data_IF_852614243964
#
_entry.id   IF_852614243964
#
_cell.length_a   1.000
_cell.length_b   1.000
_cell.length_c   1.000
_cell.angle_alpha   90.00
_cell.angle_beta   90.00
_cell.angle_gamma   90.00
#
_symmetry.space_group_name_H-M   'P 1'
#
loop_
_entity.id
_entity.type
_entity.pdbx_description
1 polymer ?
#
# COMPACT_ATOMS: atom_id res chain seq x y z
N UNK A 1 -53.54 -4.27 37.38
CA UNK A 1 -52.71 -5.09 36.94
C UNK A 1 -52.36 -4.72 36.13
N UNK A 2 -51.23 -4.07 35.51
CA UNK A 2 -50.76 -3.23 34.22
C UNK A 2 -49.95 -4.40 33.11
N UNK A 3 -50.02 -4.43 31.85
CA UNK A 3 -49.59 -5.03 30.67
C UNK A 3 -50.04 -4.66 29.38
N UNK A 4 -49.67 -3.59 28.74
CA UNK A 4 -49.73 -3.40 27.10
C UNK A 4 -48.73 -2.81 26.51
N UNK A 5 -48.54 -3.32 25.95
CA UNK A 5 -47.76 -2.89 24.34
C UNK A 5 -46.97 -1.60 24.09
N UNK A 6 -45.37 -1.44 23.16
CA UNK A 6 -45.34 -0.86 22.60
C UNK A 6 -43.99 -1.27 22.09
N UNK A 7 -43.66 -1.14 20.65
CA UNK A 7 -42.55 -1.26 19.65
C UNK A 7 -41.01 -0.71 20.29
N UNK A 8 -40.11 -0.92 19.14
CA UNK A 8 -38.95 -0.39 19.16
C UNK A 8 -38.67 0.39 18.21
N UNK A 9 -38.41 1.88 18.47
CA UNK A 9 -37.22 2.61 17.61
C UNK A 9 -36.43 3.48 18.50
N UNK A 10 -35.39 3.92 17.78
CA UNK A 10 -34.22 4.80 17.95
C UNK A 10 -32.95 4.34 18.62
N UNK A 11 -31.68 4.14 18.32
CA UNK A 11 -30.88 5.28 18.15
C UNK A 11 -30.07 5.29 19.28
N UNK A 12 -29.11 5.30 20.04
CA UNK A 12 -28.14 5.77 20.71
C UNK A 12 -26.62 4.92 21.15
N UNK A 13 -25.81 5.01 20.98
CA UNK A 13 -24.15 5.09 21.41
C UNK A 13 -24.04 4.87 23.33
N UNK A 14 -22.95 3.57 23.62
CA UNK A 14 -22.24 3.68 24.14
C UNK A 14 -21.68 2.56 24.53
N UNK A 15 -20.09 2.48 24.06
CA UNK A 15 -19.23 2.00 25.16
C UNK A 15 -19.39 1.53 26.52
N UNK A 16 -19.85 0.44 26.93
CA UNK A 16 -19.36 0.76 28.61
C UNK A 16 -20.70 -0.70 28.99
N UNK A 17 -19.52 -1.87 29.41
CA UNK A 17 -20.09 -2.93 30.52
C UNK A 17 -19.60 -4.08 30.31
N UNK A 18 -18.40 -4.96 30.27
CA UNK A 18 -18.38 -5.84 31.17
C UNK A 18 -17.34 -5.35 32.29
N UNK A 19 -17.06 -4.67 33.40
CA UNK A 19 -16.04 -4.75 33.97
C UNK A 19 -16.77 -5.85 35.51
N UNK A 20 -16.16 -6.92 36.07
CA UNK A 20 -16.06 -7.48 37.11
C UNK A 20 -15.08 -8.39 37.11
N UNK A 21 -13.54 -8.11 37.74
CA UNK A 21 -13.30 -7.49 39.04
C UNK A 21 -11.67 -8.35 39.18
N UNK A 22 -11.21 -7.36 39.40
CA UNK A 22 -9.22 -7.87 39.68
C UNK A 22 -9.25 -6.11 40.48
N UNK A 23 -9.34 -6.14 42.01
CA UNK A 23 -9.15 -5.32 42.92
C UNK A 23 -7.89 -4.34 42.54
N UNK A 24 -7.95 -3.18 42.58
CA UNK A 24 -6.93 -2.48 42.21
C UNK A 24 -6.41 -2.01 43.85
N UNK A 25 -5.37 -1.90 44.56
CA UNK A 25 -5.40 -1.33 46.12
C UNK A 25 -5.22 0.20 45.80
N UNK A 26 -5.51 0.78 46.41
CA UNK A 26 -5.55 2.37 47.02
C UNK A 26 -4.37 3.05 46.60
N UNK A 27 -3.40 3.91 46.30
CA UNK A 27 -1.92 4.30 46.94
C UNK A 27 -2.47 4.82 48.19
N UNK A 28 -1.31 4.33 49.11
CA UNK A 28 -1.29 4.75 50.56
C UNK A 28 -0.18 6.09 50.23
N UNK A 29 -0.42 6.95 50.42
CA UNK A 29 0.77 8.10 50.46
C UNK A 29 1.88 7.31 51.65
N UNK A 30 3.02 8.07 51.60
CA UNK A 30 3.96 8.07 52.17
C UNK A 30 4.98 6.73 51.91
N UNK A 31 5.97 6.84 51.33
CA UNK A 31 6.95 5.80 51.66
C UNK A 31 8.36 7.43 50.50
N UNK A 32 9.55 7.62 51.30
CA UNK A 32 10.33 8.31 51.41
C UNK A 32 11.19 8.01 49.90
N UNK A 33 11.81 9.11 49.76
CA UNK A 33 12.42 9.50 48.39
C UNK A 33 13.78 8.07 48.54
N UNK A 34 13.42 7.47 47.30
CA UNK A 34 14.67 6.40 47.00
C UNK A 34 16.41 7.26 46.77
N UNK A 35 17.15 6.57 46.99
CA UNK A 35 18.37 7.46 46.70
C UNK A 35 18.88 7.74 45.11
N UNK A 36 19.09 9.11 44.65
CA UNK A 36 19.64 9.28 43.65
C UNK A 36 20.27 7.93 43.11
N UNK A 37 20.19 7.12 42.71
CA UNK A 37 21.31 5.95 41.82
C UNK A 37 21.43 6.62 40.76
N UNK A 38 22.91 6.59 40.32
CA UNK A 38 23.84 6.92 39.39
C UNK A 38 22.95 6.99 37.94
N UNK A 39 23.15 7.75 36.99
CA UNK A 39 22.47 6.79 36.08
C UNK A 39 22.82 5.97 35.21
N UNK A 40 22.25 4.65 34.97
CA UNK A 40 22.24 4.13 33.67
C UNK A 40 21.24 4.57 32.87
N UNK A 41 21.77 5.13 31.71
CA UNK A 41 21.16 5.17 30.26
C UNK A 41 20.03 4.32 30.45
N UNK A 42 18.98 4.36 29.58
CA UNK A 42 18.25 3.91 29.30
C UNK A 42 18.89 3.43 27.80
N UNK A 43 19.88 3.31 27.81
CA UNK A 43 20.28 2.33 26.50
C UNK A 43 19.92 0.95 26.74
N UNK A 44 19.04 0.54 25.75
CA UNK A 44 19.01 -1.00 25.18
C UNK A 44 20.12 -1.76 25.27
N UNK A 45 20.35 -2.49 26.06
CA UNK A 45 21.75 -3.48 26.26
C UNK A 45 22.24 -3.41 24.78
N UNK A 46 23.82 -3.15 24.54
CA UNK A 46 23.93 -3.75 23.13
C UNK A 46 24.09 -4.49 21.95
N UNK A 47 23.24 -5.77 22.77
CA UNK A 47 22.93 -7.13 22.31
C UNK A 47 21.27 -7.11 21.92
N UNK A 48 20.89 -6.10 21.61
CA UNK A 48 19.25 -6.01 21.47
C UNK A 48 19.61 -6.73 19.70
N UNK A 49 18.97 -7.89 19.36
CA UNK A 49 18.89 -8.49 17.96
C UNK A 49 18.04 -7.56 17.65
N UNK A 50 18.28 -5.84 17.14
CA UNK A 50 17.95 -5.41 16.20
C UNK A 50 18.25 -5.40 15.03
N UNK A 51 17.93 -6.02 13.60
CA UNK A 51 18.29 -6.11 12.46
C UNK A 51 19.75 -7.20 11.86
N UNK A 52 19.23 -8.47 12.85
CA UNK A 52 20.36 -9.95 13.00
C UNK A 52 18.97 -10.41 12.30
N UNK A 53 19.00 -11.09 10.99
CA UNK A 53 17.68 -12.08 10.60
C UNK A 53 18.14 -13.28 11.43
N UNK A 54 17.00 -13.50 12.27
CA UNK A 54 16.68 -14.72 13.09
C UNK A 54 17.09 -15.59 11.99
N UNK A 55 17.55 -16.64 11.32
CA UNK A 55 17.27 -17.52 10.38
C UNK A 55 16.64 -18.66 11.24
N UNK A 56 15.63 -19.21 10.73
CA UNK A 56 15.08 -20.66 11.08
C UNK A 56 16.41 -21.58 11.30
N UNK A 57 16.15 -22.09 12.21
CA UNK A 57 17.55 -23.40 12.59
C UNK A 57 16.35 -24.85 13.03
N UNK A 58 16.72 -25.72 11.75
CA UNK A 58 15.83 -27.14 11.81
C UNK A 58 14.28 -26.75 11.98
N UNK A 59 13.61 -25.65 10.99
CA UNK A 59 12.30 -25.21 11.09
C UNK A 59 12.03 -24.97 12.13
N UNK A 60 12.91 -24.43 13.12
CA UNK A 60 12.60 -23.67 14.84
C UNK A 60 12.77 -21.94 14.61
N UNK A 61 12.43 -21.40 14.77
CA UNK A 61 12.19 -20.07 15.25
C UNK A 61 11.91 -19.22 13.89
N UNK A 62 12.75 -18.01 13.19
CA UNK A 62 12.53 -17.33 12.21
C UNK A 62 11.72 -16.14 12.33
N UNK A 63 12.07 -14.96 11.92
CA UNK A 63 10.98 -13.93 12.30
C UNK A 63 10.03 -13.61 10.94
N UNK A 64 10.69 -13.98 9.74
CA UNK A 64 10.17 -14.18 8.31
C UNK A 64 10.07 -12.12 8.07
N UNK A 65 10.81 -11.44 8.62
CA UNK A 65 10.98 -9.75 8.51
C UNK A 65 10.30 -9.80 6.94
N UNK A 66 11.55 -10.49 5.83
CA UNK A 66 12.01 -10.32 4.76
C UNK A 66 11.52 -11.35 3.58
N UNK A 67 10.88 -12.26 4.47
CA UNK A 67 10.38 -13.58 3.94
C UNK A 67 11.90 -14.24 2.74
N UNK A 68 11.63 -14.65 1.81
CA UNK A 68 12.83 -15.62 0.83
C UNK A 68 13.70 -14.22 0.21
N UNK A 69 13.39 -13.27 1.18
CA UNK A 69 14.11 -12.12 0.69
C UNK A 69 15.27 -11.36 1.32
N UNK A 70 16.36 -10.56 0.69
CA UNK A 70 16.91 -9.83 1.63
C UNK A 70 16.86 -7.96 1.06
N UNK A 71 16.97 -7.50 1.89
CA UNK A 71 16.49 -5.95 1.79
C UNK A 71 18.41 -5.30 1.26
N UNK A 72 18.20 -4.53 0.41
CA UNK A 72 19.21 -3.81 -0.51
C UNK A 72 19.37 -2.65 0.29
N UNK A 73 20.38 -2.66 1.41
CA UNK A 73 20.26 -1.48 2.07
C UNK A 73 21.04 -0.37 1.24
N UNK A 74 20.86 1.25 1.92
CA UNK A 74 21.49 2.13 1.44
C UNK A 74 20.82 2.57 -0.40
N UNK A 75 20.04 2.10 -0.26
CA UNK A 75 18.75 2.49 -1.88
C UNK A 75 17.75 2.44 -1.14
N UNK A 76 17.33 3.56 -2.21
CA UNK A 76 17.70 4.31 -3.10
C UNK A 76 18.66 5.48 -2.09
N UNK A 77 19.06 6.43 -3.14
CA UNK A 77 19.91 7.21 -2.71
C UNK A 77 19.70 8.87 -2.97
N UNK A 78 18.98 9.45 -1.50
CA UNK A 78 18.17 10.67 -1.42
C UNK A 78 19.34 11.87 -1.88
N UNK A 79 19.03 12.92 -2.55
CA UNK A 79 19.84 13.80 -2.98
C UNK A 79 20.14 14.91 -2.11
N UNK A 80 19.35 15.12 -1.29
CA UNK A 80 19.16 16.03 0.10
C UNK A 80 20.37 15.16 1.42
N UNK A 81 20.69 14.49 1.10
CA UNK A 81 21.50 13.20 2.28
C UNK A 81 20.69 12.72 3.16
N UNK A 82 22.07 12.04 4.37
CA UNK A 82 21.00 11.38 4.94
C UNK A 82 20.15 11.67 6.00
N UNK A 83 20.08 13.03 6.29
CA UNK A 83 19.13 13.65 7.06
C UNK A 83 17.79 13.87 6.81
N UNK A 84 17.48 13.06 5.34
CA UNK A 84 16.02 13.26 4.37
C UNK A 84 15.76 11.98 3.89
N UNK A 85 14.44 11.62 4.03
CA UNK A 85 13.81 10.50 3.62
C UNK A 85 12.72 11.03 2.83
N UNK A 86 11.94 9.98 1.88
CA UNK A 86 11.00 10.49 0.97
C UNK A 86 9.66 10.61 2.04
N UNK A 87 9.35 11.53 2.02
CA UNK A 87 7.54 11.54 3.09
C UNK A 87 7.02 10.55 3.26
N UNK A 88 5.71 10.05 1.75
CA UNK A 88 4.81 9.13 0.98
C UNK A 88 5.52 8.98 0.17
N UNK A 89 5.87 7.27 0.26
CA UNK A 89 5.86 7.19 -1.33
C UNK A 89 4.66 6.55 -1.62
N UNK A 90 4.00 6.68 -2.83
CA UNK A 90 2.62 5.68 -3.23
C UNK A 90 2.66 4.31 -4.30
N UNK A 91 4.02 4.90 -4.93
CA UNK A 91 3.61 4.04 -6.25
C UNK A 91 5.30 3.99 -7.09
N UNK A 92 5.76 2.90 -7.80
CA UNK A 92 6.38 2.45 -8.27
C UNK A 92 6.47 1.96 -9.71
N UNK A 93 6.72 2.35 -10.83
CA UNK A 93 6.46 1.69 -12.05
C UNK A 93 7.93 1.33 -12.58
N UNK A 94 8.37 0.44 -13.28
CA UNK A 94 9.45 -0.21 -13.85
C UNK A 94 9.40 0.37 -15.17
N UNK A 95 10.68 0.39 -16.15
CA UNK A 95 10.82 0.54 -17.24
C UNK A 95 12.31 0.06 -17.98
N UNK A 96 12.85 -0.68 -17.71
CA UNK A 96 14.23 -1.47 -18.60
C UNK A 96 14.54 -0.87 -16.55
N UNK A 97 15.81 -0.61 -17.04
CA UNK A 97 16.81 -0.19 -15.98
C UNK A 97 16.12 1.31 -15.13
N UNK A 98 14.95 1.78 -15.66
CA UNK A 98 14.65 3.63 -15.00
C UNK A 98 13.47 2.85 -14.13
N UNK A 99 13.16 3.46 -13.26
CA UNK A 99 12.17 3.25 -11.92
C UNK A 99 11.40 4.56 -11.92
N UNK A 100 10.33 4.68 -12.52
CA UNK A 100 9.68 5.97 -11.81
C UNK A 100 8.93 5.85 -10.53
N UNK A 101 9.27 6.64 -9.99
CA UNK A 101 8.13 6.80 -8.64
C UNK A 101 7.71 8.02 -8.55
N UNK A 102 6.47 7.61 -7.73
CA UNK A 102 5.64 8.77 -7.18
C UNK A 102 5.86 8.79 -5.57
N UNK A 103 6.41 10.22 -5.24
CA UNK A 103 6.22 10.16 -4.24
C UNK A 103 5.47 11.78 -3.50
N UNK A 104 5.20 12.41 -2.34
CA UNK A 104 4.63 13.20 -1.48
C UNK A 104 5.93 14.17 -1.06
N UNK A 105 7.19 14.38 -1.60
CA UNK A 105 8.22 14.82 -1.67
C UNK A 105 9.13 14.33 -0.17
N UNK A 106 9.70 15.10 -0.11
CA UNK A 106 11.16 14.96 1.18
C UNK A 106 10.50 15.31 2.80
N UNK A 107 10.87 14.68 3.61
CA UNK A 107 10.74 15.03 5.02
C UNK A 107 11.74 15.07 5.64
N UNK A 108 12.23 15.85 6.88
CA UNK A 108 13.05 15.18 8.17
C UNK A 108 12.60 14.07 8.48
N UNK A 109 13.68 12.91 8.98
CA UNK A 109 12.68 12.03 9.69
C UNK A 109 12.01 12.24 11.31
N UNK A 110 11.08 11.41 11.83
CA UNK A 110 10.53 11.88 12.96
C UNK A 110 11.44 12.02 14.12
N UNK A 111 11.36 12.97 14.81
CA UNK A 111 12.45 12.70 15.97
C UNK A 111 11.63 12.46 17.12
N UNK A 112 11.86 11.22 17.59
CA UNK A 112 11.60 11.31 19.05
C UNK A 112 9.89 10.08 19.21
N UNK A 113 9.81 8.87 18.13
CA UNK A 113 9.24 8.03 17.94
C UNK A 113 9.48 6.90 19.32
N UNK A 114 8.97 7.30 19.95
CA UNK A 114 8.92 6.39 21.43
C UNK A 114 8.07 5.18 20.74
N UNK A 115 8.90 4.19 21.10
CA UNK A 115 7.74 2.84 21.48
C UNK A 115 7.00 3.25 22.19
N UNK A 116 5.50 2.82 21.46
CA UNK A 116 4.21 2.84 22.19
C UNK A 116 2.60 3.69 21.67
N UNK A 117 2.01 3.53 22.58
CA UNK A 117 0.79 4.59 22.20
C UNK A 117 0.92 5.87 21.33
N UNK A 118 1.97 6.59 21.64
CA UNK A 118 2.34 7.45 20.70
C UNK A 118 2.28 7.25 19.04
N UNK A 119 3.17 5.93 18.61
CA UNK A 119 3.04 6.35 17.41
C UNK A 119 1.72 5.26 16.92
N UNK A 120 1.06 4.92 17.58
CA UNK A 120 -0.30 4.62 16.86
C UNK A 120 -1.51 6.03 17.31
N UNK A 121 -1.40 7.02 18.12
CA UNK A 121 -2.13 8.08 18.18
C UNK A 121 -1.59 8.97 17.13
N UNK A 122 -0.48 8.89 16.91
CA UNK A 122 0.30 9.94 15.98
C UNK A 122 0.17 9.16 14.41
N UNK A 123 -0.66 8.56 14.18
CA UNK A 123 -1.25 7.68 13.33
C UNK A 123 -2.02 8.92 12.59
N UNK A 124 -2.82 10.04 12.94
CA UNK A 124 -2.84 11.22 11.92
C UNK A 124 -2.26 12.61 12.78
N UNK A 125 -1.38 12.85 13.54
CA UNK A 125 -1.06 13.86 13.86
C UNK A 125 0.60 14.21 13.22
N UNK A 126 0.66 13.90 11.82
CA UNK A 126 2.26 14.74 11.43
C UNK A 126 2.14 15.73 12.29
N UNK A 127 3.22 15.82 13.36
CA UNK A 127 3.52 16.99 14.19
C UNK A 127 5.22 17.56 13.29
N UNK A 128 5.00 18.03 12.58
CA UNK A 128 5.93 19.23 11.80
C UNK A 128 7.25 18.68 12.01
N UNK A 129 7.11 18.11 10.83
CA UNK A 129 8.79 18.16 10.26
C UNK A 129 9.22 19.09 8.87
N UNK A 130 10.38 19.35 8.93
CA UNK A 130 10.06 20.51 7.52
C UNK A 130 10.28 19.28 6.19
N UNK A 131 9.29 19.85 5.55
CA UNK A 131 8.58 19.17 4.32
C UNK A 131 8.96 19.86 3.00
N UNK A 132 9.57 19.27 2.06
CA UNK A 132 10.11 19.97 0.86
C UNK A 132 9.10 19.11 -0.12
N UNK A 133 8.38 19.93 -1.01
CA UNK A 133 7.82 19.56 -1.94
C UNK A 133 8.52 19.37 -3.31
N UNK A 134 9.79 18.89 -3.19
CA UNK A 134 10.57 17.93 -4.40
C UNK A 134 10.60 16.83 -4.54
N UNK A 135 11.24 16.12 -5.68
CA UNK A 135 11.43 14.92 -5.77
C UNK A 135 9.72 14.37 -5.94
N UNK A 136 8.90 15.02 -6.32
CA UNK A 136 7.67 14.51 -6.31
C UNK A 136 7.71 13.08 -7.27
N UNK A 137 8.07 13.19 -8.62
CA UNK A 137 7.81 12.50 -9.74
C UNK A 137 9.48 12.16 -10.23
N UNK A 138 10.19 10.93 -10.10
CA UNK A 138 11.34 11.05 -9.95
C UNK A 138 11.48 9.77 -10.71
N UNK A 139 12.68 9.70 -11.75
CA UNK A 139 13.24 8.32 -11.87
C UNK A 139 14.27 7.79 -11.42
N UNK A 140 14.43 7.00 -11.09
CA UNK A 140 15.69 6.33 -10.64
C UNK A 140 16.36 5.05 -11.13
N UNK A 141 17.47 5.58 -11.14
CA UNK A 141 18.19 3.68 -11.70
C UNK A 141 18.47 2.99 -10.81
N UNK A 142 17.88 2.06 -10.81
CA UNK A 142 17.26 0.84 -10.25
C UNK A 142 18.86 -0.04 -9.80
N UNK A 143 19.34 0.14 -10.46
CA UNK A 143 20.95 -0.67 -9.97
C UNK A 143 21.93 -0.10 -9.03
N UNK A 144 22.08 1.36 -9.35
CA UNK A 144 22.69 2.41 -8.65
C UNK A 144 22.38 2.97 -7.31
N UNK A 145 20.73 3.20 -7.60
CA UNK A 145 19.73 3.89 -6.34
C UNK A 145 19.56 5.34 -6.88
N UNK A 146 20.19 5.73 -7.47
CA UNK A 146 20.15 7.44 -7.84
C UNK A 146 19.40 7.53 -8.49
N UNK A 147 18.84 8.82 -8.49
CA UNK A 147 17.93 9.16 -9.10
C UNK A 147 18.17 10.17 -9.58
N UNK A 148 18.18 9.93 -11.46
CA UNK A 148 18.57 10.33 -12.61
C UNK A 148 17.83 11.34 -13.62
N UNK A 149 16.22 11.30 -12.93
CA UNK A 149 15.40 12.89 -13.60
C UNK A 149 14.63 13.14 -12.30
N UNK A 150 13.99 13.92 -12.36
CA UNK A 150 13.12 14.76 -11.06
C UNK A 150 11.99 15.25 -12.27
N UNK A 151 10.87 15.40 -12.00
CA UNK A 151 10.07 16.15 -13.16
C UNK A 151 9.07 17.48 -12.42
N UNK A 152 10.11 18.10 -11.81
CA UNK A 152 9.45 19.37 -10.74
C UNK A 152 8.71 19.98 -11.94
N UNK A 153 8.62 20.12 -13.02
CA UNK A 153 7.34 20.81 -13.34
C UNK A 153 6.18 20.68 -13.78
N UNK A 154 5.91 19.31 -12.91
CA UNK A 154 4.60 18.87 -12.57
C UNK A 154 3.84 18.77 -10.98
N UNK A 155 4.98 19.10 -10.15
CA UNK A 155 4.68 19.58 -9.07
C UNK A 155 3.58 20.33 -8.80
N UNK A 156 3.13 20.98 -9.06
CA UNK A 156 1.46 21.52 -8.94
C UNK A 156 0.57 21.12 -9.40
N UNK A 157 0.71 20.09 -10.54
CA UNK A 157 -0.01 19.94 -10.96
C UNK A 157 -0.65 18.38 -10.45
N UNK A 158 0.70 17.52 -9.81
CA UNK A 158 0.19 16.32 -9.24
C UNK A 158 0.31 16.78 -7.56
N UNK A 159 -0.81 17.13 -7.10
CA UNK A 159 -1.19 17.39 -5.92
C UNK A 159 -0.71 16.51 -4.24
N UNK A 160 -1.14 15.29 -5.05
CA UNK A 160 -1.30 14.01 -4.44
C UNK A 160 -1.62 12.68 -4.95
N UNK A 161 0.06 12.65 -5.80
CA UNK A 161 0.25 11.36 -6.30
C UNK A 161 -0.07 10.42 -5.82
N UNK A 162 -0.77 8.91 -6.43
CA UNK A 162 -1.16 7.76 -5.89
C UNK A 162 -0.76 6.15 -6.36
N UNK A 163 -0.81 6.19 -7.72
CA UNK A 163 -0.29 5.40 -8.49
C UNK A 163 0.62 5.50 -9.82
N UNK A 164 1.81 5.26 -9.69
CA UNK A 164 2.11 5.49 -11.21
C UNK A 164 2.36 4.06 -11.87
N UNK A 165 2.06 3.68 -13.50
CA UNK A 165 1.84 2.95 -14.12
C UNK A 165 2.47 2.97 -15.32
N UNK A 166 2.75 1.86 -15.90
CA UNK A 166 2.86 1.78 -17.39
C UNK A 166 2.29 1.05 -18.19
N UNK A 167 0.98 0.84 -19.39
CA UNK A 167 0.83 0.04 -19.95
C UNK A 167 1.55 -1.35 -20.13
N UNK A 168 1.27 -2.46 -20.33
CA UNK A 168 2.33 -3.36 -21.34
C UNK A 168 2.39 -3.52 -22.70
N UNK A 169 0.68 -2.98 -22.82
CA UNK A 169 0.19 -3.24 -24.21
C UNK A 169 0.31 -1.80 -25.08
N UNK A 170 1.30 -1.17 -24.35
CA UNK A 170 1.34 0.49 -24.79
C UNK A 170 2.84 0.45 -25.23
N UNK A 171 3.40 0.48 -26.86
CA UNK A 171 4.38 0.42 -27.37
C UNK A 171 5.18 2.00 -27.24
N UNK A 172 4.25 3.04 -26.43
CA UNK A 172 4.90 4.64 -26.48
C UNK A 172 5.58 4.04 -24.86
N UNK A 173 5.15 3.26 -24.01
CA UNK A 173 5.47 3.26 -22.64
C UNK A 173 4.62 4.47 -22.23
N UNK A 174 4.08 5.32 -22.34
CA UNK A 174 3.22 6.49 -21.65
C UNK A 174 3.08 5.94 -20.15
N UNK A 175 3.66 6.80 -19.65
CA UNK A 175 3.12 6.39 -17.62
C UNK A 175 1.76 7.65 -17.73
N UNK A 176 1.35 6.88 -16.40
CA UNK A 176 0.59 6.87 -16.20
C UNK A 176 0.06 6.94 -14.65
N UNK A 177 -0.60 8.11 -13.98
CA UNK A 177 -0.18 8.80 -13.05
C UNK A 177 -1.87 8.71 -12.23
N UNK A 178 -2.15 8.16 -11.41
CA UNK A 178 -3.61 8.81 -10.13
C UNK A 178 -3.07 9.52 -9.62
N UNK A 179 -3.68 10.49 -9.41
CA UNK A 179 -4.00 11.31 -7.60
C UNK A 179 -4.80 12.49 -7.85
N UNK A 180 -4.85 13.56 -7.01
CA UNK A 180 -5.63 14.34 -6.94
C UNK A 180 -7.01 14.59 -7.76
N UNK A 181 -7.45 13.50 -7.19
CA UNK A 181 -9.25 13.19 -8.10
C UNK A 181 -8.81 12.79 -8.98
N UNK A 182 -7.52 12.77 -10.06
CA UNK A 182 -7.60 12.60 -11.63
C UNK A 182 -6.43 11.03 -12.27
N UNK A 183 -7.06 11.08 -13.11
CA UNK A 183 -5.64 10.59 -14.01
C UNK A 183 -4.41 11.47 -14.97
N UNK A 184 -3.96 11.47 -14.81
CA UNK A 184 -3.11 12.02 -15.81
C UNK A 184 -1.81 10.81 -16.76
N UNK A 185 -1.84 11.05 -18.44
CA UNK A 185 -1.25 10.53 -19.16
C UNK A 185 -0.03 11.29 -18.72
N UNK A 186 1.59 10.92 -18.87
CA UNK A 186 2.60 11.47 -19.59
C UNK A 186 3.41 10.77 -20.90
N UNK A 187 3.96 11.52 -21.57
CA UNK A 187 4.90 10.66 -22.22
C UNK A 187 5.99 10.38 -21.78
N UNK A 188 6.69 9.01 -22.11
CA UNK A 188 7.59 7.98 -21.18
C UNK A 188 8.25 8.88 -20.36
N UNK A 189 8.99 9.99 -21.56
CA UNK A 189 10.40 11.20 -20.57
C UNK A 189 9.80 12.16 -19.85
N UNK A 190 8.48 12.41 -19.65
CA UNK A 190 8.40 13.53 -18.69
C UNK A 190 7.57 14.73 -19.10
N UNK A 191 8.41 14.51 -20.53
CA UNK A 191 8.08 16.35 -20.88
C UNK A 191 7.34 16.67 -21.04
N UNK A 192 5.92 15.55 -21.88
CA UNK A 192 4.76 16.41 -22.21
C UNK A 192 3.65 15.60 -21.11
N UNK A 193 2.56 16.33 -20.89
CA UNK A 193 1.39 15.80 -20.26
C UNK A 193 0.31 15.46 -21.66
N UNK A 194 0.54 14.13 -21.53
CA UNK A 194 -0.36 14.03 -23.05
C UNK A 194 -2.11 13.87 -22.70
N UNK A 195 -2.50 13.40 -21.64
CA UNK A 195 -3.90 13.50 -21.59
C UNK A 195 -4.15 13.88 -19.70
N UNK A 196 -5.58 14.50 -19.07
CA UNK A 196 -5.90 14.17 -18.02
C UNK A 196 -7.51 13.79 -17.93
N UNK A 197 -8.07 13.08 -17.18
CA UNK A 197 -9.16 12.07 -17.12
C UNK A 197 -9.70 12.93 -15.42
N UNK A 198 -10.63 13.13 -15.43
CA UNK A 198 -11.12 13.57 -13.81
C UNK A 198 -12.76 13.55 -14.18
N UNK A 199 -12.97 13.75 -12.97
CA UNK A 199 -14.77 13.67 -12.48
C UNK A 199 -15.57 13.71 -13.74
N UNK A 200 -15.90 14.97 -13.94
CA UNK A 200 -16.28 15.61 -15.30
C UNK A 200 -16.48 15.24 -16.75
N UNK A 201 -15.23 14.12 -16.82
CA UNK A 201 -15.16 12.87 -18.03
C UNK A 201 -16.06 11.63 -17.84
N UNK A 202 -16.53 11.65 -16.64
CA UNK A 202 -17.65 10.40 -16.04
C UNK A 202 -18.51 10.64 -15.62
N UNK A 203 -19.62 9.72 -16.52
CA UNK A 203 -20.96 10.14 -15.68
C UNK A 203 -21.36 9.89 -14.10
N UNK A 204 -22.06 10.34 -13.84
CA UNK A 204 -22.16 10.32 -11.90
C UNK A 204 -22.61 8.91 -11.79
N UNK A 205 -21.96 8.75 -10.85
CA UNK A 205 -22.62 7.23 -10.26
C UNK A 205 -24.12 7.56 -9.27
N UNK A 206 -24.97 6.97 -9.62
CA UNK A 206 -26.22 6.05 -8.62
C UNK A 206 -25.84 6.03 -7.19
N UNK A 207 -26.68 6.59 -6.32
CA UNK A 207 -25.99 6.12 -4.95
C UNK A 207 -24.56 7.37 -4.60
N UNK A 208 -24.07 7.65 -5.24
CA UNK A 208 -22.73 8.97 -5.07
C UNK A 208 -21.78 7.95 -5.04
N UNK A 209 -20.26 8.54 -4.99
CA UNK A 209 -19.58 8.31 -5.33
C UNK A 209 -18.53 9.12 -6.48
N UNK A 210 -17.82 9.94 -5.95
CA UNK A 210 -16.97 10.80 -6.70
C UNK A 210 -15.72 9.91 -7.38
N UNK A 211 -15.65 9.71 -8.59
CA UNK A 211 -14.44 9.08 -9.24
C UNK A 211 -13.09 10.14 -8.79
N UNK A 212 -12.36 9.42 -7.82
CA UNK A 212 -11.25 9.58 -7.25
C UNK A 212 -10.21 8.39 -7.36
N UNK A 213 -9.43 8.36 -8.61
CA UNK A 213 -8.95 7.42 -9.25
C UNK A 213 -7.47 6.96 -8.30
N UNK A 214 -7.51 5.38 -7.73
CA UNK A 214 -6.26 5.35 -7.11
C UNK A 214 -5.79 4.18 -8.00
N UNK A 215 -6.40 2.77 -8.16
CA UNK A 215 -5.94 1.52 -9.14
C UNK A 215 -5.97 1.91 -10.50
N UNK A 216 -4.75 0.83 -11.23
CA UNK A 216 -5.49 0.94 -12.92
C UNK A 216 -4.90 -0.46 -13.36
N UNK A 217 -5.47 -1.30 -14.12
CA UNK A 217 -5.39 -2.49 -14.77
C UNK A 217 -5.92 -2.33 -16.32
N UNK A 218 -5.18 -2.95 -16.60
CA UNK A 218 -5.39 -3.21 -18.52
C UNK A 218 -5.56 -4.55 -19.18
N UNK A 219 -6.59 -3.94 -20.11
CA UNK A 219 -6.67 -5.22 -20.98
C UNK A 219 -5.94 -5.55 -22.50
N UNK A 220 -5.68 -5.97 -22.84
CA UNK A 220 -4.65 -6.67 -24.15
C UNK A 220 -5.33 -5.77 -25.19
N UNK A 221 -6.39 -5.49 -25.28
CA UNK A 221 -6.53 -4.55 -26.37
C UNK A 221 -6.68 -2.78 -25.97
N UNK A 222 -5.67 -2.21 -24.95
CA UNK A 222 -5.08 -1.09 -24.30
C UNK A 222 -6.52 -0.60 -23.65
N UNK A 223 -7.90 -1.28 -23.56
CA UNK A 223 -8.66 -0.79 -22.57
C UNK A 223 -7.69 -0.76 -21.23
N UNK A 224 -8.59 0.18 -20.24
CA UNK A 224 -8.19 -0.12 -18.78
C UNK A 224 -9.78 0.14 -18.15
N UNK A 225 -9.27 -0.28 -16.55
CA UNK A 225 -10.28 -0.33 -15.68
C UNK A 225 -9.20 0.87 -14.42
N UNK A 226 -10.40 2.19 -14.40
CA UNK A 226 -9.45 2.96 -13.07
C UNK A 226 -10.30 2.30 -11.91
N UNK A 227 -10.03 2.19 -10.53
CA UNK A 227 -10.25 2.17 -9.15
C UNK A 227 -10.64 3.24 -8.58
N UNK A 228 -12.01 3.91 -8.38
CA UNK A 228 -12.53 4.88 -6.71
C UNK A 228 -13.04 4.15 -5.52
N UNK A 229 -13.08 4.78 -4.98
CA UNK A 229 -13.51 4.15 -3.19
C UNK A 229 -14.76 3.74 -3.79
N UNK A 230 -15.95 4.11 -4.60
CA UNK A 230 -16.88 2.95 -4.93
C UNK A 230 -17.16 2.45 -5.92
N UNK A 231 -16.26 2.56 -7.17
CA UNK A 231 -16.49 2.53 -8.60
C UNK A 231 -15.60 1.81 -8.80
N UNK A 232 -15.69 1.16 -10.20
CA UNK A 232 -14.86 0.69 -11.29
C UNK A 232 -15.10 1.70 -12.80
N UNK A 233 -14.47 2.21 -13.27
CA UNK A 233 -14.61 2.71 -14.39
C UNK A 233 -13.85 2.27 -15.68
N UNK A 234 -14.15 1.86 -16.61
CA UNK A 234 -13.50 1.55 -17.98
C UNK A 234 -13.37 2.62 -18.58
N UNK A 235 -12.37 2.83 -19.73
CA UNK A 235 -12.32 3.29 -19.96
C UNK A 235 -11.66 2.76 -21.78
N UNK A 236 -11.59 3.27 -22.71
CA UNK A 236 -11.01 2.97 -24.07
C UNK A 236 -9.50 3.38 -23.83
N UNK A 237 -8.77 2.69 -24.62
CA UNK A 237 -7.12 2.95 -24.83
C UNK A 237 -6.96 4.14 -25.02
N UNK A 238 -7.29 5.21 -25.59
CA UNK A 238 -7.39 6.78 -25.88
C UNK A 238 -8.20 7.68 -24.54
N UNK A 239 -8.82 6.75 -23.33
CA UNK A 239 -8.96 7.32 -22.50
C UNK A 239 -10.80 8.17 -22.53
N UNK A 240 -11.41 7.43 -23.46
CA UNK A 240 -12.88 7.92 -23.44
C UNK A 240 -13.45 7.22 -22.02
N UNK A 241 -14.65 7.37 -21.60
CA UNK A 241 -15.53 6.65 -20.81
C UNK A 241 -16.06 5.60 -21.52
N UNK A 242 -16.24 4.14 -21.47
CA UNK A 242 -16.72 3.13 -21.61
C UNK A 242 -18.03 2.48 -20.55
N UNK A 243 -17.75 2.28 -19.85
CA UNK A 243 -18.49 1.31 -18.69
C UNK A 243 -18.28 2.42 -17.33
N UNK A 244 -19.31 1.57 -16.09
CA UNK A 244 -18.50 1.86 -14.55
C UNK A 244 -19.33 0.76 -14.13
N UNK A 245 -19.11 0.40 -12.81
CA UNK A 245 -19.83 -0.63 -12.14
C UNK A 245 -19.24 -0.29 -10.83
N UNK A 246 -20.42 -0.55 -9.31
CA UNK A 246 -20.35 -0.20 -8.01
C UNK A 246 -21.31 0.12 -7.57
N UNK A 247 -21.10 1.28 -6.68
CA UNK A 247 -21.64 1.52 -5.49
C UNK A 247 -21.38 1.76 -4.38
N UNK A 248 -21.63 2.66 -3.39
CA UNK A 248 -21.19 2.60 -2.53
C UNK A 248 -21.75 1.99 -1.21
N UNK A 249 -20.96 1.02 -0.86
CA UNK A 249 -21.32 -0.65 0.42
C UNK A 249 -20.53 -1.32 0.82
N UNK A 250 -21.04 -2.34 0.82
CA UNK A 250 -20.73 -3.78 1.29
C UNK A 250 -21.16 -4.61 0.75
N UNK A 251 -22.63 -4.65 0.16
CA UNK A 251 -23.12 -5.79 -1.28
C UNK A 251 -22.18 -6.31 -2.09
N UNK A 252 -22.67 -7.15 -2.57
CA UNK A 252 -22.28 -7.66 -4.17
C UNK A 252 -22.62 -6.68 -5.09
N UNK A 253 -21.35 -6.97 -5.50
CA UNK A 253 -20.93 -5.65 -6.78
C UNK A 253 -20.70 -4.34 -5.92
N UNK A 254 -20.59 -3.70 -4.85
CA UNK A 254 -20.21 -2.87 -4.07
C UNK A 254 -19.16 -2.00 -3.53
N UNK A 255 -18.69 -1.57 -3.58
CA UNK A 255 -17.12 -1.16 -2.46
C UNK A 255 -17.15 -0.19 -1.78
N UNK A 256 -16.25 -0.09 -0.56
CA UNK A 256 -15.83 0.61 0.10
C UNK A 256 -14.32 1.23 0.37
N UNK A 257 -13.96 2.13 -0.16
CA UNK A 257 -12.66 2.10 -0.26
C UNK A 257 -11.95 0.98 -1.20
N UNK A 258 -11.95 0.70 -2.32
CA UNK A 258 -11.21 0.09 -3.42
C UNK A 258 -10.20 1.18 -3.65
N UNK A 259 -9.22 0.20 -3.78
CA UNK A 259 -8.32 0.79 -3.97
C UNK A 259 -7.33 0.44 -5.07
N UNK A 260 -7.52 -0.88 -5.44
CA UNK A 260 -6.39 -1.27 -6.48
C UNK A 260 -6.89 -2.28 -7.15
N UNK A 261 -6.53 -2.64 -8.45
CA UNK A 261 -6.85 -3.70 -9.20
C UNK A 261 -5.92 -4.48 -10.31
N UNK A 262 -6.04 -5.82 -10.39
CA UNK A 262 -5.46 -6.88 -10.84
C UNK A 262 -6.25 -7.46 -12.19
N UNK A 263 -5.44 -7.60 -13.18
CA UNK A 263 -6.60 -7.87 -14.33
C UNK A 263 -6.12 -9.41 -14.72
N UNK A 264 -7.25 -10.07 -14.72
CA UNK A 264 -6.53 -12.00 -15.50
C UNK A 264 -7.57 -11.91 -17.09
N UNK A 265 -7.19 -11.22 -18.03
CA UNK A 265 -8.01 -11.32 -19.11
C UNK A 265 -8.15 -12.55 -19.95
N UNK A 266 -6.92 -13.39 -19.83
CA UNK A 266 -6.57 -14.86 -20.33
C UNK A 266 -7.59 -15.93 -19.32
N UNK A 267 -8.16 -15.50 -18.48
CA UNK A 267 -9.48 -16.19 -17.26
C UNK A 267 -10.57 -14.98 -17.01
N UNK A 268 -10.54 -14.25 -17.56
CA UNK A 268 -12.17 -13.12 -17.56
C UNK A 268 -12.15 -12.90 -16.05
N UNK A 269 -11.37 -12.36 -15.25
CA UNK A 269 -11.59 -12.33 -14.14
C UNK A 269 -10.54 -11.09 -13.86
N UNK A 270 -10.99 -10.03 -12.72
CA UNK A 270 -10.82 -8.73 -12.01
C UNK A 270 -10.63 -9.36 -10.80
N UNK A 271 -9.39 -8.94 -9.92
CA UNK A 271 -8.95 -8.87 -8.82
C UNK A 271 -9.55 -7.44 -7.86
N UNK A 272 -10.10 -7.07 -6.88
CA UNK A 272 -10.17 -5.66 -6.84
C UNK A 272 -10.03 -5.94 -4.98
N UNK A 273 -8.81 -4.96 -4.80
CA UNK A 273 -8.81 -4.86 -3.38
C UNK A 273 -9.59 -3.69 -2.96
N UNK A 274 -10.35 -4.36 -2.15
CA UNK A 274 -12.14 -3.38 -1.81
C UNK A 274 -11.48 -3.04 0.26
N UNK A 275 -10.47 -2.34 0.37
CA UNK A 275 -9.59 -1.96 1.82
C UNK A 275 -10.48 -1.98 2.56
N UNK A 276 -11.64 -1.19 2.56
CA UNK A 276 -12.53 -0.63 3.66
C UNK A 276 -13.48 -1.77 4.22
N UNK A 277 -13.64 -2.85 3.37
CA UNK A 277 -14.85 -3.95 3.52
C UNK A 277 -13.58 -4.81 3.45
N UNK A 278 -12.04 -4.96 4.03
CA UNK A 278 -11.79 -5.90 4.29
C UNK A 278 -11.62 -7.57 3.26
N UNK A 279 -11.86 -7.10 2.21
CA UNK A 279 -12.22 -8.02 1.17
C UNK A 279 -10.94 -8.07 -0.19
N UNK A 280 -10.96 -8.99 -1.19
CA UNK A 280 -10.83 -9.11 -2.54
C UNK A 280 -12.26 -9.54 -3.44
N UNK A 281 -12.25 -8.64 -4.00
CA UNK A 281 -13.80 -8.70 -4.89
C UNK A 281 -13.49 -9.40 -6.09
N UNK A 282 -14.19 -10.24 -6.58
CA UNK A 282 -13.89 -10.94 -8.26
C UNK A 282 -14.85 -10.37 -8.70
N UNK A 283 -14.33 -9.62 -10.19
CA UNK A 283 -15.08 -9.57 -11.42
C UNK A 283 -14.76 -10.40 -12.65
N UNK A 284 -15.47 -10.19 -13.67
CA UNK A 284 -15.26 -10.53 -14.97
C UNK A 284 -14.78 -9.42 -15.27
N UNK A 285 -14.34 -9.31 -16.24
CA UNK A 285 -13.50 -8.40 -17.28
C UNK A 285 -14.72 -6.97 -17.68
N UNK A 286 -15.88 -7.59 -18.05
CA UNK A 286 -16.52 -6.42 -18.09
C UNK A 286 -17.15 -6.06 -16.96
N UNK A 287 -16.51 -6.46 -15.63
CA UNK A 287 -16.78 -5.86 -14.11
C UNK A 287 -18.23 -6.42 -13.42
N UNK A 288 -18.97 -7.30 -14.21
CA UNK A 288 -19.92 -8.65 -13.49
C UNK A 288 -19.18 -9.00 -12.41
N UNK A 289 -19.64 -8.87 -11.19
CA UNK A 289 -19.61 -9.56 -9.84
C UNK A 289 -19.63 -11.01 -9.92
N UNK A 290 -18.85 -11.60 -9.75
CA UNK A 290 -18.33 -12.83 -10.11
C UNK A 290 -18.36 -13.75 -8.13
N UNK A 291 -16.98 -13.13 -7.18
CA UNK A 291 -17.01 -13.84 -5.67
C UNK A 291 -16.78 -12.73 -5.23
N UNK A 292 -16.22 -13.11 -4.02
CA UNK A 292 -15.41 -12.26 -3.06
C UNK A 292 -14.63 -13.02 -1.53
N UNK A 293 -13.51 -12.64 -1.42
CA UNK A 293 -12.64 -13.19 -1.01
C UNK A 293 -12.63 -12.42 0.71
N UNK A 294 -13.66 -12.71 1.55
CA UNK A 294 -13.68 -11.99 3.08
C UNK A 294 -11.99 -12.07 4.15
N UNK A 295 -12.24 -11.86 4.82
CA UNK A 295 -10.96 -11.58 5.27
C UNK A 295 -9.96 -11.55 5.46
N UNK A 296 -9.33 -10.63 4.12
CA UNK A 296 -8.01 -10.33 3.55
C UNK A 296 -8.21 -9.12 4.19
N UNK A 297 -7.41 -8.48 5.59
CA UNK A 297 -7.36 -7.34 6.19
C UNK A 297 -6.68 -6.47 5.45
N UNK A 298 -7.13 -5.05 5.49
CA UNK A 298 -6.92 -4.27 4.73
C UNK A 298 -6.30 -4.27 3.24
N UNK A 299 -6.30 -4.90 1.86
CA UNK A 299 -5.45 -4.87 1.12
C UNK A 299 -5.15 -3.47 0.49
N UNK A 300 -4.55 -2.94 0.30
CA UNK A 300 -3.77 -1.95 -0.23
C UNK A 300 -3.68 -1.86 -1.78
N UNK A 301 -2.69 -2.87 -2.13
CA UNK A 301 -2.44 -3.68 -3.36
C UNK A 301 -2.36 -5.09 -3.99
N UNK A 302 -3.06 -5.09 -5.01
CA UNK A 302 -3.14 -6.85 -5.49
C UNK A 302 -2.34 -6.94 -6.63
N UNK A 303 -1.43 -7.67 -7.16
CA UNK A 303 -0.90 -7.64 -8.20
C UNK A 303 -0.55 -9.72 -8.20
N UNK A 304 -1.25 -9.69 -9.53
CA UNK A 304 -1.23 -11.08 -10.27
C UNK A 304 -0.30 -11.73 -10.57
N UNK A 305 0.76 -12.81 -10.45
CA UNK A 305 1.72 -13.86 -11.00
C UNK A 305 1.50 -13.71 -12.72
N UNK A 306 2.53 -13.23 -13.44
CA UNK A 306 2.88 -13.83 -14.89
C UNK A 306 1.77 -15.37 -15.51
N UNK A 307 1.92 -16.37 -14.78
CA UNK A 307 1.04 -17.09 -14.74
C UNK A 307 -0.33 -17.83 -14.60
N UNK A 308 -0.46 -16.08 -13.80
CA UNK A 308 -2.18 -15.83 -13.51
C UNK A 308 -2.38 -16.89 -11.79
N UNK A 309 -0.99 -17.75 -11.55
CA UNK A 309 -1.68 -19.03 -10.43
C UNK A 309 -1.96 -18.09 -8.88
N UNK A 310 -0.91 -17.40 -8.72
CA UNK A 310 -1.00 -16.72 -7.52
C UNK A 310 -1.31 -14.78 -7.59
N UNK A 311 -2.57 -14.67 -6.91
CA UNK A 311 -2.64 -13.16 -6.07
C UNK A 311 -1.39 -13.18 -4.83
N UNK A 312 -0.62 -11.95 -5.30
CA UNK A 312 -0.31 -11.20 -3.82
C UNK A 312 -0.65 -10.59 -3.59
N UNK A 313 -0.84 -10.22 -2.67
CA UNK A 313 -1.63 -8.62 -1.27
C UNK A 313 -0.73 -8.15 -0.62
N UNK A 314 -0.48 -6.85 -0.67
CA UNK A 314 0.02 -5.87 0.24
C UNK A 314 -0.83 -5.33 1.06
N UNK A 315 -0.73 -6.14 2.26
CA UNK A 315 -1.69 -5.09 3.27
C UNK A 315 -0.81 -3.91 4.10
N UNK A 316 -1.46 -2.74 4.28
CA UNK A 316 -0.87 -1.74 4.92
C UNK A 316 -1.29 -1.54 6.52
N UNK A 317 -1.97 -2.42 7.19
CA UNK A 317 -2.47 -2.32 8.08
C UNK A 317 -1.52 -3.71 9.53
N UNK A 318 -2.02 -4.76 8.89
CA UNK A 318 -0.98 -5.94 9.42
C UNK A 318 0.55 -5.87 9.26
N UNK A 319 0.98 -4.76 8.25
CA UNK A 319 2.07 -5.25 7.56
C UNK A 319 3.30 -6.28 7.07
N UNK A 320 2.05 -6.98 6.20
CA UNK A 320 1.97 -8.21 5.71
C UNK A 320 2.17 -7.98 3.75
N UNK A 321 2.98 -9.48 3.45
CA UNK A 321 2.89 -9.41 2.13
C UNK A 321 2.25 -10.87 1.78
N UNK A 322 1.00 -11.14 1.22
CA UNK A 322 0.34 -12.13 1.67
C UNK A 322 -0.09 -12.90 0.18
N UNK A 323 0.29 -14.20 -0.47
CA UNK A 323 0.13 -15.20 -1.25
C UNK A 323 -0.96 -16.11 -1.47
N UNK A 324 -2.18 -15.57 -2.15
CA UNK A 324 -3.35 -16.47 -2.09
C UNK A 324 -3.24 -17.51 -3.53
N UNK A 325 -3.46 -18.54 -3.65
CA UNK A 325 -3.86 -19.08 -4.89
C UNK A 325 -5.26 -18.23 -5.25
N UNK A 326 -5.19 -17.86 -6.74
CA UNK A 326 -6.10 -17.09 -7.56
C UNK A 326 -7.00 -17.61 -7.50
N UNK A 327 -7.04 -19.05 -7.93
CA UNK A 327 -8.31 -19.79 -8.24
C UNK A 327 -9.16 -20.07 -7.36
N UNK A 328 -8.86 -19.66 -5.80
CA UNK A 328 -9.53 -20.54 -4.74
C UNK A 328 -9.73 -19.61 -3.44
N UNK A 329 -8.48 -18.77 -3.32
CA UNK A 329 -8.74 -17.66 -2.68
C UNK A 329 -7.45 -18.12 -1.25
N UNK A 330 -7.26 -19.47 -1.35
CA UNK A 330 -6.74 -19.80 -0.24
C UNK A 330 -5.20 -19.04 -0.29
N UNK A 331 -5.35 -18.84 1.07
CA UNK A 331 -3.43 -18.46 1.58
C UNK A 331 -2.77 -19.21 1.34
N UNK A 332 -1.70 -19.22 0.86
CA UNK A 332 -0.55 -20.21 0.81
C UNK A 332 0.91 -19.37 1.36
N UNK A 333 1.08 -18.67 1.45
CA UNK A 333 2.52 -17.92 2.13
C UNK A 333 2.24 -16.44 2.60
N UNK A 334 2.81 -16.26 3.43
CA UNK A 334 3.23 -14.60 4.07
C UNK A 334 4.40 -14.88 4.37
N UNK A 335 4.94 -12.71 4.49
CA UNK A 335 6.30 -12.56 5.47
C UNK A 335 5.55 -10.88 5.95
N UNK A 336 6.93 -10.18 6.18
CA UNK A 336 6.48 -9.06 6.60
C UNK A 336 6.45 -9.22 8.02
N UNK A 337 7.45 -7.69 8.37
CA UNK A 337 7.07 -7.38 9.17
C UNK A 337 6.93 -5.66 9.92
N UNK A 338 6.08 -5.43 10.79
CA UNK A 338 5.94 -3.84 11.38
C UNK A 338 7.23 -3.68 11.94
N UNK A 339 7.94 -2.10 11.06
CA UNK A 339 8.79 -1.34 12.02
C UNK A 339 9.55 -0.50 10.63
N UNK A 340 10.12 0.38 11.41
CA UNK A 340 10.86 1.56 10.64
C UNK A 340 12.27 1.22 9.96
N UNK A 341 13.10 0.16 10.34
CA UNK A 341 13.96 0.02 9.83
C UNK A 341 14.13 -0.68 8.30
N UNK A 342 15.46 -1.00 7.80
CA UNK A 342 15.24 -1.85 6.31
C UNK A 342 14.62 -3.09 6.68
N UNK A 343 14.00 -3.80 5.82
CA UNK A 343 13.11 -5.34 5.45
C UNK A 343 12.11 -5.40 6.28
N UNK A 344 11.82 -4.34 7.83
CA UNK A 344 10.19 -4.18 8.35
C UNK A 344 9.35 -3.22 7.53
N UNK A 345 8.50 -3.24 7.62
CA UNK A 345 7.27 -2.12 6.38
C UNK A 345 6.79 -1.44 7.60
N UNK A 346 6.30 -0.34 7.02
CA UNK A 346 5.02 0.82 7.86
C UNK A 346 4.38 1.38 6.93
N UNK A 347 3.27 0.78 6.48
CA UNK A 347 2.08 1.17 5.63
C UNK A 347 2.44 0.97 4.14
N UNK A 348 2.67 -0.46 4.01
CA UNK A 348 2.46 -0.80 2.86
C UNK A 348 1.65 -0.24 1.92
N UNK A 349 2.06 0.42 0.84
CA UNK A 349 1.29 0.79 -0.03
C UNK A 349 0.75 0.29 -1.50
N UNK A 350 2.16 -0.08 -2.36
CA UNK A 350 2.40 -0.56 -3.12
C UNK A 350 3.53 -1.74 -3.58
N UNK A 351 3.51 -2.70 -4.43
CA UNK A 351 4.57 -3.18 -4.60
C UNK A 351 4.90 -3.58 -5.91
N UNK A 352 5.81 -3.63 -6.41
CA UNK A 352 6.43 -4.48 -7.81
C UNK A 352 7.46 -5.28 -8.06
N UNK A 353 7.34 -6.28 -8.87
CA UNK A 353 9.12 -7.24 -9.35
C UNK A 353 9.62 -6.70 -10.32
N UNK A 354 11.03 -6.93 -10.69
CA UNK A 354 11.31 -6.79 -12.21
C UNK A 354 12.11 -7.84 -12.64
N UNK A 355 12.66 -7.83 -13.31
CA UNK A 355 12.73 -9.14 -13.97
C UNK A 355 13.94 -9.94 -13.92
N UNK A 356 14.77 -9.54 -12.88
CA UNK A 356 15.93 -10.29 -12.14
C UNK A 356 14.90 -10.80 -10.70
N UNK A 357 13.81 -10.85 -10.35
CA UNK A 357 13.09 -11.12 -9.26
C UNK A 357 12.90 -10.53 -8.26
N UNK A 358 13.76 -9.18 -7.86
CA UNK A 358 13.64 -7.90 -7.16
C UNK A 358 12.17 -7.87 -7.11
N UNK A 359 12.21 -7.60 -5.69
CA UNK A 359 10.94 -6.49 -5.65
C UNK A 359 10.99 -5.47 -5.07
N UNK A 360 10.42 -4.35 -5.12
CA UNK A 360 10.43 -2.55 -4.32
C UNK A 360 9.01 -2.66 -3.54
N UNK A 361 9.32 -1.96 -2.88
CA UNK A 361 7.51 -1.62 -1.73
C UNK A 361 7.46 -0.35 -1.48
N UNK A 362 6.63 -0.06 -1.48
CA UNK A 362 6.40 1.72 -1.35
C UNK A 362 5.50 1.76 -0.03
N UNK A 363 5.99 2.55 0.63
CA UNK A 363 5.05 2.87 2.30
C UNK A 363 4.86 4.62 2.10
N UNK A 364 3.52 4.14 2.66
CA UNK A 364 2.72 5.83 3.01
C UNK A 364 3.48 6.29 4.37
N UNK A 365 3.69 5.50 5.16
CA UNK A 365 3.99 5.82 6.66
C UNK A 365 5.51 6.22 7.20
N UNK A 366 6.13 5.13 6.51
CA UNK A 366 7.61 4.96 6.65
C UNK A 366 8.33 6.13 5.58
N UNK A 367 7.64 6.13 4.62
CA UNK A 367 8.23 7.34 3.65
C UNK A 367 9.91 6.76 2.50
N UNK A 368 9.38 5.06 2.55
CA UNK A 368 10.70 4.34 1.78
C UNK A 368 10.18 3.92 0.35
N UNK A 369 11.06 3.93 -0.13
CA UNK A 369 11.08 2.68 -1.45
C UNK A 369 12.33 1.84 -0.70
N UNK A 370 11.72 0.50 -0.93
CA UNK A 370 12.62 -0.62 -0.52
C UNK A 370 12.85 -1.77 -1.34
N UNK A 371 13.98 -1.95 -2.06
CA UNK A 371 14.79 -2.90 -2.47
C UNK A 371 14.89 -4.27 -1.76
N UNK A 372 14.51 -4.90 -2.15
CA UNK A 372 14.64 -6.61 -2.11
C UNK A 372 14.69 -7.59 -3.08
N UNK A 373 16.22 -8.26 -2.91
CA UNK A 373 16.55 -9.35 -3.56
C UNK A 373 16.21 -10.70 -3.41
N UNK A 374 15.99 -11.51 -3.97
CA UNK A 374 16.16 -12.86 -3.84
C UNK A 374 17.04 -13.54 -3.08
N UNK A 375 17.42 -13.82 -1.79
CA UNK A 375 18.31 -14.73 -0.78
C UNK A 375 19.22 -15.95 -2.26
N UNK A 376 20.05 -16.38 -1.53
CA UNK A 376 20.75 -17.28 -2.68
C UNK A 376 20.21 -18.51 -2.66
N UNK A 377 19.58 -19.24 -1.56
CA UNK A 377 18.85 -20.36 -1.39
C UNK A 377 17.50 -19.99 -1.02
N UNK A 378 16.81 -19.07 -1.59
CA UNK A 378 15.47 -19.10 -1.60
C UNK A 378 14.79 -19.68 -1.89
N UNK A 379 13.60 -20.29 -1.43
CA UNK A 379 12.61 -21.06 -2.38
C UNK A 379 11.74 -20.52 -2.82
N UNK A 380 11.75 -21.04 -4.52
CA UNK A 380 11.10 -20.12 -5.40
C UNK A 380 9.59 -20.02 -5.39
N UNK A 381 9.10 -21.23 -4.48
CA UNK A 381 7.72 -21.11 -4.03
C UNK A 381 7.38 -19.77 -3.16
N UNK A 382 8.38 -19.24 -2.28
CA UNK A 382 7.75 -18.23 -1.36
C UNK A 382 8.66 -17.51 -2.29
N UNK A 383 8.83 -16.73 -3.46
CA UNK A 383 9.34 -15.80 -4.21
C UNK A 383 8.25 -15.20 -4.79
N UNK A 384 8.05 -13.72 -4.96
CA UNK A 384 6.56 -12.71 -5.56
C UNK A 384 6.60 -13.53 -6.85
N UNK A 385 7.81 -13.81 -7.62
CA UNK A 385 8.23 -13.83 -8.96
C UNK A 385 7.98 -13.09 -9.98
N UNK A 386 7.64 -12.98 -10.95
CA UNK A 386 7.22 -12.13 -12.14
C UNK A 386 6.00 -11.71 -12.08
N UNK A 387 5.57 -10.45 -11.92
CA UNK A 387 4.15 -10.22 -12.38
C UNK A 387 3.38 -9.98 -13.32
N UNK A 388 2.55 -10.10 -13.34
CA UNK A 388 1.24 -9.54 -15.03
C UNK A 388 1.92 -7.60 -14.90
N UNK A 389 2.02 -7.05 -15.65
CA UNK A 389 2.27 -6.10 -16.04
C UNK A 389 0.95 -5.01 -16.38
#
# INVERSE_FOLDING_TARGET
MAGVVLALSAIGATLGQFGDAVALAQPQEGRGAAPQGEGVGNHPPPNYICCGEAEPVGGKGGSAISGAYEVVRNWPVLPHGPEWEFSTVAGVAIDGNRMIAVTRGERRPLKNVGWGAEVFRALGERTGTDTLRDHMLIAIDRISGKIVENWEQWNSTLTTGQRVLISPYDAARDVWISGGGKLFRFSNDGKRLIQTIEEKDVPELAGGGRFNPEGMGWLPNGDFWAVSAARLVRFSKDGRFVAQVGGLGSAAGQFRGAHDIAVDAARNRMYVADRQNSRIVITDTNGKYLDAWPNVVSPYSVRLTRDGRHLWVGDGWIQKMQKYEASTGKLVYQFGTFGVVPGTFFGLHYFTTDVDGNFYLCEDYGGRIQKFRPKKDADPAQLIGQLMW
#
